data_IF_572234917657
#
_entry.id   IF_572234917657
#
_cell.length_a   1.000
_cell.length_b   1.000
_cell.length_c   1.000
_cell.angle_alpha   90.00
_cell.angle_beta   90.00
_cell.angle_gamma   90.00
#
_symmetry.space_group_name_H-M   'P 1'
#
loop_
_entity.id
_entity.type
_entity.pdbx_description
1 polymer ?
#
# COMPACT_ATOMS: atom_id res chain seq x y z
N UNK A 1 40.60 -47.82 -5.41
CA UNK A 1 40.18 -47.00 -3.72
C UNK A 1 39.72 -45.36 -4.41
N UNK A 2 39.07 -45.07 -3.92
CA UNK A 2 38.21 -43.38 -3.60
C UNK A 2 38.94 -42.43 -4.34
N UNK A 3 37.94 -41.78 -5.15
CA UNK A 3 38.18 -40.26 -5.01
C UNK A 3 36.77 -39.46 -4.04
N UNK A 4 36.96 -38.52 -3.97
CA UNK A 4 35.75 -37.63 -2.57
C UNK A 4 35.44 -37.25 -3.99
N UNK A 5 33.93 -36.84 -2.91
CA UNK A 5 32.68 -35.68 -3.52
C UNK A 5 32.30 -34.61 -2.54
N UNK A 6 32.27 -33.84 -2.25
CA UNK A 6 31.85 -32.73 -0.98
C UNK A 6 30.62 -32.20 -1.17
N UNK A 7 30.07 -32.34 -0.01
CA UNK A 7 28.81 -31.07 0.37
C UNK A 7 29.03 -29.77 0.93
N UNK A 8 28.07 -29.18 0.18
CA UNK A 8 28.05 -27.48 0.14
C UNK A 8 27.04 -27.64 1.10
N UNK A 9 26.88 -27.41 2.52
CA UNK A 9 26.11 -26.55 3.43
C UNK A 9 25.28 -25.54 2.98
N UNK A 10 24.43 -25.56 2.77
CA UNK A 10 23.56 -23.86 2.49
C UNK A 10 23.27 -23.18 3.82
N UNK A 11 24.03 -22.07 4.49
CA UNK A 11 23.85 -21.53 5.37
C UNK A 11 23.19 -20.45 5.30
N UNK A 12 21.05 -20.99 5.74
CA UNK A 12 20.60 -19.47 5.91
C UNK A 12 20.82 -18.74 7.01
N UNK A 13 20.88 -17.67 6.74
CA UNK A 13 21.36 -16.36 7.28
C UNK A 13 20.19 -15.83 8.09
N UNK A 14 19.65 -16.26 8.80
CA UNK A 14 18.77 -15.51 9.36
C UNK A 14 19.10 -14.61 10.58
N UNK A 15 19.29 -13.16 10.23
CA UNK A 15 19.69 -12.08 10.56
C UNK A 15 19.97 -10.91 9.82
N UNK A 16 18.03 -9.96 10.28
CA UNK A 16 18.49 -8.52 10.31
C UNK A 16 17.07 -7.79 10.22
N UNK A 17 16.33 -8.21 10.99
CA UNK A 17 15.02 -7.43 11.74
C UNK A 17 14.97 -6.83 12.39
N UNK A 18 16.15 -6.57 13.06
CA UNK A 18 16.31 -6.05 14.46
C UNK A 18 16.52 -4.52 14.35
N UNK A 19 16.66 -3.41 13.61
CA UNK A 19 17.40 -2.54 13.27
C UNK A 19 16.39 -1.68 13.15
N UNK A 20 14.82 -1.66 12.56
CA UNK A 20 13.87 -0.31 12.33
C UNK A 20 12.84 -0.56 13.91
N UNK A 21 13.10 -1.11 14.59
CA UNK A 21 12.29 -0.64 16.12
C UNK A 21 12.79 0.05 17.41
N UNK A 22 14.39 1.01 17.26
CA UNK A 22 14.63 1.72 18.04
C UNK A 22 15.37 2.97 17.42
N UNK A 23 14.48 3.53 16.52
CA UNK A 23 15.31 5.16 15.83
C UNK A 23 14.29 6.04 16.24
N UNK A 24 14.61 6.68 17.51
CA UNK A 24 13.84 7.86 17.95
C UNK A 24 14.90 8.64 17.51
N UNK A 25 14.75 9.41 16.60
CA UNK A 25 15.85 10.53 15.74
C UNK A 25 14.98 11.48 16.82
N UNK A 26 15.73 12.01 17.67
CA UNK A 26 15.67 13.72 18.28
C UNK A 26 15.45 14.60 17.03
N UNK A 27 14.60 15.14 17.13
CA UNK A 27 14.04 16.28 16.42
C UNK A 27 14.33 17.72 16.56
N UNK A 28 16.06 17.55 16.22
CA UNK A 28 16.76 19.14 16.33
C UNK A 28 16.49 20.42 15.26
N UNK A 29 15.81 20.90 15.25
CA UNK A 29 15.32 22.13 14.05
C UNK A 29 14.20 22.99 14.04
N UNK A 30 14.41 24.04 14.61
CA UNK A 30 13.30 25.48 14.75
C UNK A 30 13.34 25.90 13.18
N UNK A 31 12.73 24.94 12.25
CA UNK A 31 12.36 25.67 10.61
C UNK A 31 10.53 25.43 11.18
N UNK A 32 9.70 26.00 10.78
CA UNK A 32 8.56 25.62 10.08
C UNK A 32 8.38 24.10 9.87
N UNK A 33 7.42 23.52 10.42
CA UNK A 33 7.43 21.84 9.62
C UNK A 33 6.92 22.35 8.30
N UNK A 34 7.11 21.46 7.35
CA UNK A 34 6.75 21.32 5.92
C UNK A 34 5.51 21.16 6.11
N UNK A 35 4.80 21.56 5.14
CA UNK A 35 3.55 21.41 4.55
C UNK A 35 3.11 20.17 4.90
N UNK A 36 1.71 20.26 5.53
CA UNK A 36 1.18 18.52 5.70
C UNK A 36 1.10 18.12 4.40
N UNK A 37 0.17 18.63 3.53
CA UNK A 37 0.51 17.81 1.97
C UNK A 37 -0.81 16.93 2.13
N UNK A 38 -0.47 15.93 1.81
CA UNK A 38 -1.57 14.93 1.75
C UNK A 38 -1.90 14.41 3.17
N UNK A 39 -1.29 14.28 4.01
CA UNK A 39 -1.19 14.26 5.63
C UNK A 39 -2.33 15.36 6.26
N UNK A 40 -2.61 16.69 5.17
CA UNK A 40 -3.97 17.20 5.59
C UNK A 40 -5.18 16.74 5.81
N UNK A 41 -6.12 16.98 6.58
CA UNK A 41 -7.33 15.87 6.99
C UNK A 41 -7.92 15.82 5.54
N UNK A 42 -8.51 17.00 4.76
CA UNK A 42 -9.36 17.32 3.62
C UNK A 42 -8.20 16.38 2.24
N UNK A 43 -6.58 16.35 2.61
CA UNK A 43 -6.25 15.50 1.34
C UNK A 43 -6.06 14.54 1.56
N UNK A 44 -5.71 13.90 2.76
CA UNK A 44 -5.97 12.28 3.18
C UNK A 44 -7.17 12.20 3.18
N UNK A 45 -8.81 12.53 3.26
CA UNK A 45 -9.91 12.21 2.75
C UNK A 45 -9.91 11.72 1.34
N UNK A 46 -9.28 13.09 0.79
CA UNK A 46 -9.51 12.75 -0.76
C UNK A 46 -8.44 11.75 -1.54
N UNK A 47 -7.51 11.43 -1.06
CA UNK A 47 -6.79 10.49 -1.28
C UNK A 47 -7.40 8.76 -1.35
N UNK A 48 -8.13 9.16 0.64
CA UNK A 48 -8.62 7.51 0.50
C UNK A 48 -10.00 7.50 -0.91
N UNK A 49 -10.71 8.58 -1.11
CA UNK A 49 -11.67 8.63 -1.96
C UNK A 49 -11.03 7.78 -3.74
N UNK A 50 -9.96 8.72 -4.13
CA UNK A 50 -9.24 8.17 -4.98
C UNK A 50 -8.81 6.66 -5.11
N UNK A 51 -8.65 6.57 -4.21
CA UNK A 51 -7.38 4.41 -3.90
C UNK A 51 -8.70 4.12 -4.18
N UNK A 52 -10.19 4.13 -3.17
CA UNK A 52 -11.06 3.46 -3.17
C UNK A 52 -11.77 3.46 -4.99
N UNK A 53 -11.45 4.04 -5.38
CA UNK A 53 -12.55 4.61 -7.04
C UNK A 53 -11.54 3.05 -7.92
N UNK A 54 -10.55 2.93 -7.67
CA UNK A 54 -9.43 2.04 -8.21
C UNK A 54 -9.90 0.68 -7.83
N UNK A 55 -9.50 0.60 -6.21
CA UNK A 55 -10.06 -0.86 -5.22
C UNK A 55 -11.25 -0.88 -5.42
N UNK A 56 -11.91 -0.46 -5.42
CA UNK A 56 -13.70 -0.89 -4.80
C UNK A 56 -14.72 -0.34 -6.06
N UNK A 57 -14.12 0.46 -7.17
CA UNK A 57 -15.29 1.41 -7.79
C UNK A 57 -15.96 2.22 -7.53
N UNK A 58 -15.86 3.11 -6.02
CA UNK A 58 -16.88 3.94 -5.12
C UNK A 58 -16.07 4.98 -4.57
N UNK A 59 -16.61 6.21 -4.38
CA UNK A 59 -15.94 7.20 -2.93
C UNK A 59 -16.12 6.99 -1.88
N UNK A 60 -17.30 5.92 -1.51
CA UNK A 60 -17.49 5.68 -0.15
C UNK A 60 -16.52 4.42 0.33
N UNK A 61 -15.36 5.17 0.52
CA UNK A 61 -14.22 4.09 0.79
C UNK A 61 -14.08 3.49 2.36
N UNK A 62 -14.96 4.39 2.90
CA UNK A 62 -15.63 3.60 4.77
C UNK A 62 -16.54 2.84 4.63
N UNK A 63 -17.27 1.91 3.68
CA UNK A 63 -18.23 1.14 3.35
C UNK A 63 -17.55 -0.18 3.28
N UNK A 64 -15.97 0.10 2.99
CA UNK A 64 -14.80 -1.17 2.51
C UNK A 64 -14.61 -2.06 3.39
N UNK A 65 -14.67 -1.50 5.00
CA UNK A 65 -14.10 -2.16 6.04
C UNK A 65 -14.37 -3.38 6.30
N UNK A 66 -15.38 -4.02 5.84
CA UNK A 66 -16.01 -5.16 5.70
C UNK A 66 -15.92 -6.17 4.31
N UNK A 67 -15.28 -5.03 3.27
CA UNK A 67 -15.09 -5.85 2.00
C UNK A 67 -14.03 -7.02 1.90
N UNK A 68 -14.14 -8.14 1.93
CA UNK A 68 -13.41 -9.56 1.62
C UNK A 68 -13.70 -10.29 0.76
N UNK A 69 -12.77 -10.79 0.19
CA UNK A 69 -12.93 -11.79 -1.54
C UNK A 69 -11.22 -11.81 -1.68
N UNK A 70 -11.69 -13.56 -2.31
CA UNK A 70 -9.92 -13.44 -3.22
C UNK A 70 -10.36 -13.41 -4.65
N UNK A 71 -9.63 -12.59 -5.15
CA UNK A 71 -10.23 -11.93 -6.34
C UNK A 71 -9.27 -12.92 -7.77
N UNK A 72 -8.97 -14.05 -7.45
CA UNK A 72 -7.83 -14.80 -8.04
C UNK A 72 -6.53 -14.16 -9.06
N UNK A 73 -6.27 -13.76 -8.05
CA UNK A 73 -4.66 -13.02 -8.29
C UNK A 73 -3.57 -13.48 -7.73
N UNK A 74 -3.69 -14.81 -6.71
CA UNK A 74 -3.16 -15.29 -6.17
C UNK A 74 -2.60 -14.75 -4.69
N UNK A 75 -3.12 -13.89 -4.42
CA UNK A 75 -3.00 -13.55 -2.52
C UNK A 75 -4.15 -13.99 -1.76
N UNK A 76 -4.77 -14.64 -2.37
CA UNK A 76 -5.70 -15.20 -1.22
C UNK A 76 -6.72 -14.68 -1.05
N UNK A 77 -7.25 -14.53 0.80
CA UNK A 77 -8.56 -13.09 0.45
C UNK A 77 -7.74 -11.67 0.37
N UNK A 78 -8.89 -10.89 0.04
CA UNK A 78 -8.15 -9.63 -0.28
C UNK A 78 -9.68 -8.84 0.58
N UNK A 79 -9.15 -8.31 2.08
CA UNK A 79 -9.75 -7.19 2.34
C UNK A 79 -9.48 -6.14 3.16
N UNK A 80 -10.67 -5.34 3.50
CA UNK A 80 -10.56 -4.19 3.76
C UNK A 80 -10.70 -3.01 3.35
N UNK A 81 -10.17 -1.85 4.04
CA UNK A 81 -9.85 -0.27 3.63
C UNK A 81 -9.05 -0.25 1.96
N UNK A 82 -7.85 -1.16 2.09
CA UNK A 82 -6.54 -1.09 1.11
C UNK A 82 -6.27 -2.92 0.67
N UNK A 83 -6.96 -3.43 0.51
CA UNK A 83 -7.24 -4.78 0.72
C UNK A 83 -5.76 -5.90 1.28
N UNK A 84 -5.68 -5.63 2.15
CA UNK A 84 -4.80 -6.42 3.23
C UNK A 84 -5.15 -7.90 2.32
N UNK A 85 -4.22 -8.57 2.36
CA UNK A 85 -3.87 -10.13 2.01
C UNK A 85 -3.63 -11.38 2.41
N UNK A 86 -4.31 -11.72 2.87
CA UNK A 86 -3.47 -13.58 3.78
C UNK A 86 -2.53 -14.12 3.55
N UNK A 87 -2.17 -14.06 2.11
CA UNK A 87 -0.86 -14.17 1.51
C UNK A 87 -0.05 -13.42 1.57
N UNK A 88 0.23 -12.34 1.87
CA UNK A 88 1.02 -10.83 1.88
C UNK A 88 1.75 -10.43 3.08
N UNK A 89 1.58 -11.26 4.32
CA UNK A 89 1.51 -11.33 5.85
C UNK A 89 0.86 -9.78 6.49
N UNK A 90 0.50 -9.36 5.94
CA UNK A 90 0.05 -7.33 6.50
C UNK A 90 -1.76 -7.89 6.77
N UNK A 91 -2.30 -8.47 6.35
CA UNK A 91 -3.84 -8.97 7.26
C UNK A 91 -3.15 -9.47 8.32
N UNK A 92 -2.62 -10.84 8.29
CA UNK A 92 -2.09 -11.32 9.50
C UNK A 92 -1.49 -10.70 10.63
N UNK A 93 -0.73 -9.81 10.30
CA UNK A 93 0.10 -8.67 11.38
C UNK A 93 -1.29 -7.51 11.34
N UNK A 94 -2.43 -7.46 10.61
CA UNK A 94 -3.46 -6.40 11.22
C UNK A 94 -4.36 -7.48 12.27
N UNK A 95 -4.62 -8.71 12.28
CA UNK A 95 -5.41 -9.60 13.25
C UNK A 95 -4.84 -9.73 14.13
N UNK A 96 -3.09 -10.00 14.02
CA UNK A 96 -2.46 -10.34 15.35
C UNK A 96 -2.30 -8.99 16.20
N UNK A 97 -2.04 -7.39 15.53
CA UNK A 97 -2.65 -6.68 16.77
C UNK A 97 -3.24 -6.14 16.81
N UNK A 98 -4.61 -6.08 16.18
CA UNK A 98 -6.21 -6.38 16.83
C UNK A 98 -5.82 -6.97 18.12
N UNK A 99 -5.96 -8.10 17.74
CA UNK A 99 -5.92 -9.71 18.56
C UNK A 99 -5.47 -9.25 20.15
N UNK A 100 -4.28 -8.67 20.16
CA UNK A 100 -3.39 -8.07 20.92
C UNK A 100 -3.95 -7.09 22.19
N UNK A 101 -4.77 -5.98 21.25
CA UNK A 101 -5.11 -5.04 22.14
C UNK A 101 -7.16 -5.71 22.83
N UNK A 102 -7.30 -6.29 21.85
CA UNK A 102 -8.81 -6.52 21.70
C UNK A 102 -9.03 -8.15 21.87
N UNK A 103 -8.53 -9.18 22.97
CA UNK A 103 -8.60 -10.46 23.11
C UNK A 103 -9.79 -10.79 23.21
N UNK A 104 -10.04 -11.94 22.07
CA UNK A 104 -11.53 -12.67 21.94
C UNK A 104 -12.55 -12.33 20.90
N UNK A 105 -11.71 -11.01 20.48
CA UNK A 105 -12.29 -10.95 19.04
C UNK A 105 -12.72 -12.07 18.27
N UNK A 106 -13.75 -11.54 17.19
CA UNK A 106 -14.12 -13.23 16.59
C UNK A 106 -12.93 -13.31 15.08
N UNK A 107 -12.18 -12.52 15.16
CA UNK A 107 -10.48 -13.22 14.43
C UNK A 107 -9.99 -14.02 15.41
N UNK A 108 -9.69 -14.18 16.20
CA UNK A 108 -8.74 -14.53 17.38
C UNK A 108 -8.31 -16.10 16.86
N UNK A 109 -9.40 -17.01 16.85
CA UNK A 109 -9.95 -18.00 16.45
C UNK A 109 -9.16 -18.19 15.22
N UNK A 110 -8.83 -17.82 14.25
CA UNK A 110 -8.35 -18.13 12.74
C UNK A 110 -6.67 -17.31 12.77
N UNK A 111 -6.14 -16.95 13.52
CA UNK A 111 -5.01 -16.39 13.85
C UNK A 111 -3.35 -17.65 13.49
N UNK A 112 -4.18 -19.06 14.13
CA UNK A 112 -3.38 -20.08 13.72
C UNK A 112 -3.65 -20.81 12.36
N UNK A 113 -4.55 -20.28 11.52
CA UNK A 113 -4.67 -20.86 10.27
C UNK A 113 -4.34 -19.26 9.42
N UNK A 114 -4.48 -18.34 9.82
CA UNK A 114 -3.48 -17.40 8.72
C UNK A 114 -2.11 -16.96 9.30
N UNK A 115 -1.36 -17.55 9.84
CA UNK A 115 -0.21 -18.14 9.91
C UNK A 115 0.36 -18.82 9.16
N UNK A 116 -0.54 -20.22 8.54
CA UNK A 116 -0.41 -20.94 8.02
C UNK A 116 -0.48 -21.14 6.79
N UNK A 117 -1.48 -20.08 6.07
CA UNK A 117 -2.21 -20.15 4.90
C UNK A 117 -1.13 -18.45 4.57
N UNK A 118 -0.25 -17.93 5.33
CA UNK A 118 0.95 -16.81 5.19
C UNK A 118 1.50 -16.95 4.27
N UNK A 119 1.93 -16.06 2.73
CA UNK A 119 2.60 -16.64 1.76
C UNK A 119 2.15 -17.44 0.87
N UNK A 120 0.86 -17.76 0.83
CA UNK A 120 0.01 -18.55 -0.18
C UNK A 120 -1.55 -18.14 -0.70
N UNK A 121 -2.22 -18.49 -1.30
CA UNK A 121 -3.27 -18.15 -1.74
C UNK A 121 -4.18 -19.09 -1.06
N UNK A 122 -4.06 -20.11 -0.29
CA UNK A 122 -4.75 -20.93 1.04
C UNK A 122 -5.61 -20.51 1.57
N UNK A 123 -7.23 -21.14 1.63
CA UNK A 123 -8.21 -21.03 2.06
C UNK A 123 -8.05 -21.71 3.67
N UNK A 124 -6.97 -22.81 3.91
CA UNK A 124 -7.12 -23.92 4.43
C UNK A 124 -7.34 -23.02 5.79
N UNK A 125 -8.44 -23.76 6.40
CA UNK A 125 -8.85 -23.12 8.20
C UNK A 125 -9.09 -22.04 8.20
N UNK A 126 -9.88 -21.37 7.07
CA UNK A 126 -10.26 -19.82 6.83
C UNK A 126 -11.42 -19.74 7.07
N UNK A 127 -11.92 -21.17 5.64
CA UNK A 127 -13.33 -20.90 5.47
C UNK A 127 -13.81 -22.25 6.25
N UNK A 128 -15.30 -22.15 5.69
CA UNK A 128 -15.91 -21.49 5.16
C UNK A 128 -16.36 -19.76 6.25
N UNK A 129 -16.25 -19.66 7.54
CA UNK A 129 -16.52 -18.56 8.36
C UNK A 129 -15.67 -17.87 8.42
N UNK A 130 -14.37 -17.03 7.60
CA UNK A 130 -13.29 -16.53 7.85
C UNK A 130 -14.32 -15.27 7.65
N UNK A 131 -14.89 -15.37 6.16
CA UNK A 131 -15.31 -14.17 5.68
C UNK A 131 -16.58 -13.53 6.19
N UNK A 132 -17.43 -14.36 6.45
CA UNK A 132 -18.29 -13.68 7.34
C UNK A 132 -18.09 -13.17 8.98
N UNK A 133 -16.82 -13.52 9.68
CA UNK A 133 -16.28 -13.26 11.00
C UNK A 133 -15.53 -11.94 10.66
N UNK A 134 -15.40 -11.74 9.33
CA UNK A 134 -14.72 -10.28 9.22
C UNK A 134 -15.72 -9.49 8.88
N UNK A 135 -16.82 -9.39 7.82
CA UNK A 135 -17.99 -8.61 7.95
C UNK A 135 -18.49 -7.94 9.55
N UNK A 136 -18.28 -9.38 10.39
CA UNK A 136 -19.16 -9.00 11.74
C UNK A 136 -17.86 -8.18 12.23
N UNK A 137 -16.63 -8.42 12.43
CA UNK A 137 -15.49 -7.89 13.36
C UNK A 137 -15.90 -6.32 12.39
N UNK A 138 -15.67 -5.99 11.13
CA UNK A 138 -15.96 -4.51 10.61
C UNK A 138 -17.09 -3.84 11.03
N UNK A 139 -18.28 -4.11 11.48
CA UNK A 139 -19.05 -3.39 12.20
C UNK A 139 -18.44 -2.83 13.49
N UNK A 140 -17.72 -3.22 14.13
CA UNK A 140 -16.79 -3.03 15.37
C UNK A 140 -15.78 -1.67 15.05
N UNK A 141 -16.38 -0.61 16.29
CA UNK A 141 -16.16 0.45 15.63
C UNK A 141 -13.98 0.33 16.00
N UNK A 142 -13.55 -0.47 16.54
CA UNK A 142 -12.07 -1.26 17.29
C UNK A 142 -11.66 -1.45 16.22
N UNK A 143 -12.17 -1.97 15.43
CA UNK A 143 -11.71 -2.82 14.16
C UNK A 143 -11.46 -2.00 12.92
N UNK A 144 -12.16 -1.07 12.82
CA UNK A 144 -12.54 0.06 11.75
C UNK A 144 -11.08 0.79 12.44
N UNK A 145 -10.45 1.61 13.31
CA UNK A 145 -9.83 1.79 14.29
C UNK A 145 -8.27 0.87 13.63
N UNK A 146 -8.39 -0.14 13.78
CA UNK A 146 -7.20 -1.27 13.64
C UNK A 146 -6.65 -1.16 12.65
N UNK A 147 -7.91 -1.10 11.16
CA UNK A 147 -7.22 -0.88 9.45
C UNK A 147 -6.63 0.21 9.56
N UNK A 148 -7.34 1.42 10.40
CA UNK A 148 -6.75 2.50 9.80
C UNK A 148 -5.31 2.93 10.29
N UNK A 149 -5.69 2.76 11.65
CA UNK A 149 -3.55 2.10 11.74
C UNK A 149 -2.65 1.79 11.42
N UNK A 150 -3.37 0.41 10.83
CA UNK A 150 -2.54 -0.91 10.09
C UNK A 150 -2.57 -0.06 8.54
N UNK A 151 -3.42 0.78 7.26
CA UNK A 151 -3.10 1.64 6.54
C UNK A 151 -2.10 2.86 6.79
N UNK A 152 -2.41 3.33 7.96
CA UNK A 152 -1.37 4.31 7.83
C UNK A 152 0.03 4.14 8.11
N UNK A 153 0.31 3.03 9.35
CA UNK A 153 1.67 2.56 9.35
C UNK A 153 2.66 2.08 8.13
N UNK A 154 1.65 1.45 7.65
CA UNK A 154 2.25 0.42 6.52
C UNK A 154 2.44 0.91 5.51
N UNK A 155 1.58 1.50 5.19
CA UNK A 155 1.48 2.25 3.31
C UNK A 155 1.04 3.89 3.61
N UNK A 156 0.09 4.80 3.97
CA UNK A 156 0.47 5.99 3.99
C UNK A 156 1.66 6.98 4.22
N UNK A 157 2.16 7.00 6.12
CA UNK A 157 2.90 7.59 6.66
C UNK A 157 4.32 7.59 5.96
N UNK A 158 4.16 6.17 5.57
CA UNK A 158 5.81 5.88 5.15
C UNK A 158 5.89 6.38 3.77
N UNK A 159 4.98 6.20 2.89
CA UNK A 159 4.70 6.85 1.67
C UNK A 159 4.93 8.82 1.53
N UNK A 160 4.24 9.17 2.14
CA UNK A 160 4.02 10.49 2.36
C UNK A 160 5.19 10.67 3.17
N UNK A 161 5.83 10.48 4.05
CA UNK A 161 7.19 10.57 4.81
C UNK A 161 8.56 10.90 3.41
N UNK A 162 8.81 9.54 2.27
CA UNK A 162 9.62 9.57 1.72
C UNK A 162 9.17 10.84 0.45
N UNK A 163 7.90 10.59 0.26
CA UNK A 163 7.57 11.72 -1.30
C UNK A 163 8.07 13.16 -0.57
N UNK A 164 7.62 13.56 0.64
CA UNK A 164 8.31 14.62 1.24
C UNK A 164 10.28 14.67 1.15
N UNK A 165 10.75 13.57 1.18
CA UNK A 165 12.01 14.10 1.41
C UNK A 165 12.34 13.58 -0.11
N UNK A 166 11.87 13.24 -0.60
CA UNK A 166 11.97 13.20 -2.50
C UNK A 166 11.56 15.01 -3.22
N UNK A 167 11.46 15.81 -1.95
CA UNK A 167 10.75 16.85 -2.26
C UNK A 167 9.38 17.16 -3.19
N UNK A 168 8.84 16.14 -2.97
CA UNK A 168 7.19 15.86 -3.87
C UNK A 168 5.95 16.63 -3.57
N UNK A 169 5.42 17.11 -4.14
CA UNK A 169 4.49 17.97 -3.39
C UNK A 169 2.89 17.00 -2.99
N UNK A 170 1.39 17.71 -2.94
CA UNK A 170 0.59 16.76 -2.98
C UNK A 170 0.07 15.56 -3.41
N UNK A 171 0.46 15.81 -5.32
CA UNK A 171 0.28 15.11 -5.87
C UNK A 171 0.96 13.64 -5.91
N UNK A 172 2.02 14.17 -5.86
CA UNK A 172 3.22 13.05 -5.85
C UNK A 172 3.12 12.24 -4.42
N UNK A 173 2.94 12.99 -3.37
CA UNK A 173 3.14 11.66 -2.29
C UNK A 173 1.86 10.86 -2.51
N UNK A 174 0.33 11.52 -3.21
CA UNK A 174 -0.47 10.37 -3.36
C UNK A 174 -0.09 9.66 -4.51
N UNK A 175 0.44 10.00 -5.44
CA UNK A 175 1.24 8.64 -6.22
C UNK A 175 1.62 7.59 -5.82
N UNK A 176 2.92 8.14 -4.69
CA UNK A 176 3.83 7.15 -4.08
C UNK A 176 2.75 6.46 -2.25
N UNK A 177 1.81 7.02 -2.63
CA UNK A 177 0.61 6.07 -1.27
C UNK A 177 0.04 5.15 -2.52
N UNK A 178 -0.94 5.39 -3.37
CA UNK A 178 -1.24 4.63 -4.29
C UNK A 178 -0.13 3.54 -4.85
N UNK A 179 0.80 3.61 -5.08
CA UNK A 179 2.04 3.00 -5.79
C UNK A 179 2.39 1.75 -4.23
N UNK A 180 2.51 2.13 -3.14
CA UNK A 180 2.48 1.62 -1.82
C UNK A 180 1.61 0.45 -1.36
N UNK A 181 0.19 1.22 -1.90
CA UNK A 181 -1.14 0.16 -1.51
C UNK A 181 -1.06 -1.20 -2.59
N UNK A 182 -0.66 -0.98 -3.69
CA UNK A 182 -0.64 -1.75 -5.09
C UNK A 182 0.60 -2.50 -4.89
N UNK A 183 1.39 -2.00 -4.52
CA UNK A 183 2.91 -2.76 -5.33
C UNK A 183 3.34 -3.44 -3.76
N UNK A 184 2.81 -3.42 -2.32
CA UNK A 184 3.71 -3.29 -1.41
C UNK A 184 4.78 -2.44 -0.73
N UNK A 185 5.22 -2.30 0.42
CA UNK A 185 6.50 -1.64 0.63
C UNK A 185 8.18 -2.54 0.57
N UNK A 186 7.77 -3.72 0.14
CA UNK A 186 8.81 -4.49 0.00
C UNK A 186 10.48 -3.66 -1.21
N UNK A 187 11.56 -4.69 -1.04
CA UNK A 187 12.73 -4.55 -2.07
C UNK A 187 12.91 -4.88 -2.87
N UNK A 188 11.36 -5.63 -3.66
CA UNK A 188 11.77 -6.41 -5.00
C UNK A 188 11.03 -5.43 -6.01
N UNK A 189 11.82 -5.58 -7.62
CA UNK A 189 12.05 -4.42 -8.48
C UNK A 189 10.37 -4.30 -8.96
N UNK A 190 9.42 -4.94 -8.29
CA UNK A 190 8.03 -4.71 -8.64
C UNK A 190 7.40 -4.66 -7.52
N UNK A 191 7.88 -3.85 -6.23
CA UNK A 191 7.41 -3.72 -5.69
C UNK A 191 7.43 -1.67 -5.10
N UNK A 192 6.84 -1.28 -4.41
CA UNK A 192 7.49 0.06 -4.43
C UNK A 192 8.47 0.72 -4.34
N UNK A 193 9.50 0.28 -3.34
CA UNK A 193 10.61 0.67 -3.62
C UNK A 193 11.70 0.19 -4.65
N UNK A 194 11.21 -0.73 -5.38
CA UNK A 194 12.12 -1.22 -6.94
C UNK A 194 11.18 0.21 -7.81
N UNK A 195 10.30 -0.01 -8.08
CA UNK A 195 9.69 1.32 -8.86
C UNK A 195 10.28 2.56 -8.20
N UNK A 196 10.54 2.70 -7.58
CA UNK A 196 11.37 4.20 -7.10
C UNK A 196 12.49 4.37 -7.42
N UNK A 197 13.35 3.01 -7.33
CA UNK A 197 15.26 3.19 -7.68
C UNK A 197 15.35 3.05 -8.91
N UNK A 198 14.14 2.37 -9.66
CA UNK A 198 13.96 2.04 -11.28
C UNK A 198 13.80 3.80 -12.14
N UNK A 199 12.74 4.29 -11.03
CA UNK A 199 12.50 6.03 -11.72
C UNK A 199 13.69 6.98 -11.15
N UNK A 200 14.62 6.64 -10.16
CA UNK A 200 15.42 7.70 -9.74
C UNK A 200 16.70 7.40 -11.16
N UNK A 201 17.10 5.91 -11.95
CA UNK A 201 18.12 5.82 -12.87
C UNK A 201 17.37 6.85 -14.20
N UNK A 202 16.35 7.20 -14.46
CA UNK A 202 15.68 7.96 -15.12
C UNK A 202 15.92 9.62 -15.07
N UNK A 203 15.72 10.16 -14.07
CA UNK A 203 15.01 11.49 -13.92
C UNK A 203 15.66 11.65 -12.03
N UNK A 204 16.30 12.62 -11.41
CA UNK A 204 16.28 13.04 -10.22
C UNK A 204 15.31 13.30 -9.91
N UNK A 205 14.87 13.20 -8.46
CA UNK A 205 13.85 13.77 -7.76
C UNK A 205 13.85 15.35 -7.44
N UNK A 206 12.74 16.11 -7.29
CA UNK A 206 13.22 17.71 -6.52
C UNK A 206 14.40 17.75 -5.80
N UNK A 207 14.21 17.13 -4.61
CA UNK A 207 15.41 16.86 -3.83
C UNK A 207 16.55 17.12 -4.45
N UNK A 208 16.87 16.03 -5.06
CA UNK A 208 18.18 16.03 -6.04
C UNK A 208 18.11 17.17 -7.37
N UNK A 209 17.60 18.02 -6.93
CA UNK A 209 17.74 18.90 -8.42
C UNK A 209 16.64 18.75 -9.68
N UNK A 210 16.11 17.52 -9.69
CA UNK A 210 15.21 17.75 -11.10
C UNK A 210 14.14 18.20 -10.81
N UNK A 211 13.02 18.31 -12.01
CA UNK A 211 11.50 18.54 -11.88
C UNK A 211 10.73 18.16 -11.10
N UNK A 212 9.77 18.11 -10.42
CA UNK A 212 8.63 17.35 -9.99
C UNK A 212 8.03 16.32 -11.16
N UNK A 213 7.43 16.94 -12.23
CA UNK A 213 7.01 16.70 -12.92
C UNK A 213 7.33 15.73 -14.26
N UNK A 214 8.42 15.72 -14.01
CA UNK A 214 9.60 14.63 -14.95
C UNK A 214 9.90 14.03 -13.94
N UNK A 215 10.15 14.01 -12.80
CA UNK A 215 10.18 12.80 -11.74
C UNK A 215 8.66 11.66 -11.82
N UNK A 216 8.01 12.49 -11.36
CA UNK A 216 6.57 12.02 -11.82
C UNK A 216 5.67 11.29 -12.78
N UNK A 217 6.35 11.95 -13.89
CA UNK A 217 5.98 11.12 -15.10
C UNK A 217 6.94 10.02 -15.22
N UNK A 218 8.44 10.12 -15.60
CA UNK A 218 9.17 8.56 -15.37
C UNK A 218 8.86 7.79 -14.36
N UNK A 219 7.95 8.19 -12.99
CA UNK A 219 7.90 7.08 -12.22
C UNK A 219 6.72 6.30 -12.55
N UNK A 220 5.35 7.03 -13.26
CA UNK A 220 4.32 6.70 -13.09
C UNK A 220 4.56 5.58 -14.59
N UNK A 221 5.63 5.89 -15.61
CA UNK A 221 5.82 4.95 -16.81
C UNK A 221 6.51 3.99 -16.40
N UNK A 222 7.24 3.83 -15.28
CA UNK A 222 7.92 2.55 -14.47
C UNK A 222 6.84 1.86 -14.06
N UNK A 223 5.86 2.46 -13.19
CA UNK A 223 4.69 2.01 -12.74
C UNK A 223 3.81 1.04 -13.49
N UNK A 224 3.79 1.94 -14.73
CA UNK A 224 2.77 1.62 -15.62
C UNK A 224 3.62 0.37 -16.24
N UNK A 225 5.12 0.02 -16.55
CA UNK A 225 5.06 -0.83 -17.11
C UNK A 225 5.06 -1.71 -16.34
N UNK A 226 5.22 -2.44 -14.74
CA UNK A 226 5.24 -3.11 -13.85
C UNK A 226 4.16 -3.65 -13.95
N UNK A 227 2.90 -2.55 -13.87
CA UNK A 227 1.34 -3.37 -13.62
C UNK A 227 0.88 -4.10 -14.79
N UNK A 228 1.26 -3.62 -16.43
CA UNK A 228 1.19 -4.65 -17.68
C UNK A 228 1.77 -5.87 -17.64
N UNK A 229 2.78 -6.46 -16.96
CA UNK A 229 3.23 -7.42 -16.48
C UNK A 229 2.31 -8.63 -14.93
N UNK A 230 2.05 -7.79 -14.87
CA UNK A 230 1.09 -8.69 -13.55
C UNK A 230 -0.25 -8.97 -13.73
N UNK A 231 -0.44 -10.16 -13.67
CA UNK A 231 -1.41 -11.17 -13.35
C UNK A 231 -2.42 -10.26 -12.42
N UNK A 232 -3.96 -9.74 -13.14
CA UNK A 232 -4.78 -8.83 -12.15
C UNK A 232 -4.52 -7.30 -12.19
N UNK A 233 -3.43 -6.71 -12.46
CA UNK A 233 -3.31 -5.80 -12.71
C UNK A 233 -2.83 -5.01 -14.11
N UNK A 234 -3.34 -5.53 -15.00
CA UNK A 234 -2.95 -4.58 -16.76
C UNK A 234 -3.62 -3.94 -16.79
N UNK A 235 -4.99 -3.24 -16.40
CA UNK A 235 -6.02 -2.44 -16.94
C UNK A 235 -4.59 -0.97 -15.68
N UNK A 236 -4.30 -0.31 -16.42
CA UNK A 236 -3.92 1.07 -15.65
C UNK A 236 -4.15 2.33 -15.70
N UNK A 237 -5.55 2.46 -15.72
CA UNK A 237 -6.74 3.58 -15.85
C UNK A 237 -6.53 4.67 -14.33
N UNK A 238 -5.90 3.77 -13.48
CA UNK A 238 -5.83 4.69 -12.14
C UNK A 238 -4.46 5.47 -12.31
N UNK A 239 -3.57 5.04 -13.54
CA UNK A 239 -2.37 5.70 -13.39
C UNK A 239 -2.86 7.11 -15.13
N UNK A 240 -3.33 5.87 -16.09
CA UNK A 240 -3.66 7.04 -17.50
C UNK A 240 -4.83 7.66 -17.13
N UNK A 241 -6.04 7.16 -17.01
CA UNK A 241 -6.95 8.36 -16.86
C UNK A 241 -7.65 9.10 -15.37
N UNK A 242 -6.57 8.94 -14.22
CA UNK A 242 -6.16 9.61 -13.14
C UNK A 242 -4.98 10.67 -12.82
N UNK A 243 -3.88 9.78 -12.03
CA UNK A 243 -2.54 10.77 -12.06
C UNK A 243 -2.12 11.32 -12.78
N UNK A 244 -1.97 10.51 -14.16
CA UNK A 244 -1.54 11.08 -15.14
C UNK A 244 -2.24 12.45 -15.98
N UNK A 245 -3.25 11.94 -15.56
CA UNK A 245 -4.10 13.23 -16.19
C UNK A 245 -3.81 14.83 -14.87
N UNK A 246 -4.14 14.54 -13.37
CA UNK A 246 -3.58 15.21 -12.87
C UNK A 246 -1.98 16.02 -12.93
N UNK A 247 -1.45 15.25 -13.01
CA UNK A 247 0.13 15.71 -13.55
C UNK A 247 -0.06 16.71 -14.57
N UNK A 248 -0.76 16.30 -15.81
CA UNK A 248 -0.88 17.03 -16.96
C UNK A 248 -1.00 18.24 -16.85
N UNK A 249 -2.76 18.19 -16.28
CA UNK A 249 -3.47 19.77 -15.45
C UNK A 249 -2.55 20.53 -14.62
N UNK A 250 -1.22 20.36 -13.97
CA UNK A 250 -0.55 20.84 -13.47
C UNK A 250 -0.89 20.92 -12.28
N UNK A 251 -2.05 20.46 -11.45
CA UNK A 251 -2.45 20.05 -10.54
C UNK A 251 -1.49 19.48 -9.23
N UNK A 252 -0.32 19.69 -9.01
CA UNK A 252 0.81 19.44 -8.40
C UNK A 252 0.04 19.75 -6.87
N UNK A 253 -0.66 20.00 -6.31
CA UNK A 253 -1.16 20.71 -5.29
C UNK A 253 -2.79 19.80 -4.46
N UNK A 254 -3.40 18.16 -5.52
CA UNK A 254 -4.18 17.91 -5.76
C UNK A 254 -5.36 18.41 -5.29
N UNK A 255 -5.47 20.31 -5.98
CA UNK A 255 -6.82 21.09 -5.34
C UNK A 255 -7.84 20.32 -6.05
N UNK A 256 -9.18 20.37 -5.61
CA UNK A 256 -10.25 20.36 -5.97
C UNK A 256 -10.57 21.65 -6.40
N UNK A 257 -11.94 21.04 -7.69
CA UNK A 257 -12.05 20.34 -8.50
C UNK A 257 -11.80 19.19 -9.05
N UNK A 258 -11.82 17.93 -8.44
CA UNK A 258 -11.15 16.82 -9.40
C UNK A 258 -12.09 15.98 -10.00
N UNK A 259 -12.00 15.45 -11.26
CA UNK A 259 -12.57 14.42 -11.99
C UNK A 259 -11.49 13.48 -12.32
N UNK A 260 -12.08 12.29 -12.85
CA UNK A 260 -11.63 11.31 -13.24
C UNK A 260 -11.91 9.69 -13.77
N UNK A 261 -11.29 8.94 -14.11
CA UNK A 261 -11.68 7.97 -14.74
C UNK A 261 -11.07 6.74 -13.89
N UNK A 262 -11.84 5.78 -14.11
CA UNK A 262 -10.72 4.36 -13.66
C UNK A 262 -12.05 2.96 -14.14
N UNK A 263 -11.57 2.28 -14.56
CA UNK A 263 -12.76 1.28 -15.12
C UNK A 263 -13.24 1.53 -16.23
N UNK A 264 -13.68 2.40 -17.29
CA UNK A 264 -14.74 3.23 -17.65
C UNK A 264 -15.88 3.96 -16.61
N UNK A 265 -15.82 4.03 -15.34
CA UNK A 265 -16.19 4.96 -14.79
C UNK A 265 -15.58 6.55 -14.15
N UNK A 266 -16.69 6.91 -14.30
CA UNK A 266 -16.20 8.89 -14.07
C UNK A 266 -16.61 9.21 -12.48
N UNK A 267 -15.39 9.42 -11.81
CA UNK A 267 -15.06 10.06 -10.52
C UNK A 267 -15.48 11.44 -10.20
N UNK A 268 -16.00 12.84 -9.48
CA UNK A 268 -15.96 13.95 -9.40
C UNK A 268 -15.90 13.81 -7.68
N UNK A 269 -14.70 14.99 -7.06
CA UNK A 269 -15.12 15.59 -5.90
C UNK A 269 -14.84 16.82 -6.33
N UNK A 270 -16.27 17.53 -5.62
CA UNK A 270 -15.76 19.09 -5.44
C UNK A 270 -15.28 19.86 -5.11
#
# INVERSE_FOLDING_TARGET
>A
MKRAGLLLLLVVAVATVAAYLLGDDADDGSGAAPPPGLAAPAKKELAHRLVSSAENSTLDWRGQYGYIEDIGDGRGYTAGLIGFCTGTSDLLGLVERYTKDHPGNRLARYLPALRKVDGSDSHEGLDPGFTEAWKAEAAEPAFREAQDRARDRGYFDPAVRLAKRDGLGTLGQFIYYDAMVMHGPGSGPRTFHGLREAALKQTATPSGGGEEKAYLDAFLDVRRAVMKREKGHHDTTRLDTAQRRFLRDGNLDLRTPLTWKVYGETYKVP
#
